data_IF_664490394016
#
_entry.id   IF_664490394016
#
_cell.length_a   1.000
_cell.length_b   1.000
_cell.length_c   1.000
_cell.angle_alpha   90.00
_cell.angle_beta   90.00
_cell.angle_gamma   90.00
#
_symmetry.space_group_name_H-M   'P 1'
#
loop_
_entity.id
_entity.type
_entity.pdbx_description
1 polymer ?
#
# COMPACT_ATOMS: atom_id res chain seq x y z
N UNK A 1 -13.87 6.35 -2.29
CA UNK A 1 -12.26 5.54 -1.87
C UNK A 1 -11.84 5.06 -3.23
N UNK A 2 -10.67 4.92 -4.11
CA UNK A 2 -10.23 4.62 -4.82
C UNK A 2 -10.68 3.22 -4.63
N UNK A 3 -10.81 2.24 -5.95
CA UNK A 3 -10.75 0.80 -5.99
C UNK A 3 -9.93 -0.25 -5.57
N UNK A 4 -8.89 0.28 -5.38
CA UNK A 4 -7.18 -0.36 -5.11
C UNK A 4 -7.55 -0.04 -3.54
N UNK A 5 -7.54 1.28 -3.04
CA UNK A 5 -7.32 1.38 -1.52
C UNK A 5 -8.35 0.35 -0.64
N UNK A 6 -9.41 0.59 -0.86
CA UNK A 6 -10.54 -0.80 -0.72
C UNK A 6 -9.68 -2.33 -0.66
N UNK A 7 -9.33 -2.44 -1.77
CA UNK A 7 -9.13 -3.72 -2.04
C UNK A 7 -7.76 -4.01 -0.89
N UNK A 8 -7.04 -2.96 -0.84
CA UNK A 8 -5.63 -2.90 -0.22
C UNK A 8 -6.20 -2.97 1.36
N UNK A 9 -6.84 -2.54 2.20
CA UNK A 9 -7.59 -2.31 3.25
C UNK A 9 -8.00 -4.06 3.42
N UNK A 10 -8.97 -4.73 2.46
CA UNK A 10 -9.39 -6.04 2.70
C UNK A 10 -8.18 -6.97 2.72
N UNK A 11 -7.05 -6.73 2.20
CA UNK A 11 -6.18 -7.92 2.03
C UNK A 11 -5.73 -7.93 3.29
N UNK A 12 -5.34 -6.70 3.84
CA UNK A 12 -4.23 -6.32 5.24
C UNK A 12 -5.28 -6.72 6.32
N UNK A 13 -6.40 -7.27 6.00
CA UNK A 13 -7.20 -7.91 7.49
C UNK A 13 -7.53 -9.15 6.61
N UNK A 14 -7.55 -9.78 5.82
CA UNK A 14 -7.20 -11.22 5.59
C UNK A 14 -5.79 -11.92 6.02
N UNK A 15 -4.95 -10.61 6.11
CA UNK A 15 -3.52 -11.32 6.48
C UNK A 15 -3.42 -10.89 7.95
N UNK A 16 -4.38 -10.21 8.87
CA UNK A 16 -4.12 -9.87 10.11
C UNK A 16 -3.20 -8.87 10.31
N UNK A 17 -2.98 -7.90 9.47
CA UNK A 17 -1.74 -7.01 9.16
C UNK A 17 -2.39 -5.60 9.63
N UNK A 18 -1.66 -4.57 9.86
CA UNK A 18 -1.75 -3.16 9.89
C UNK A 18 -1.35 -2.45 8.94
N UNK A 19 -1.65 -1.14 8.29
CA UNK A 19 -1.20 -0.69 7.15
C UNK A 19 0.32 -0.09 7.65
N UNK A 20 0.38 0.27 8.76
CA UNK A 20 1.59 0.58 9.79
C UNK A 20 3.00 -0.35 9.33
N UNK A 21 2.26 -1.74 9.37
CA UNK A 21 3.50 -2.68 9.41
C UNK A 21 4.09 -3.30 8.02
N UNK A 22 3.35 -2.38 7.27
CA UNK A 22 3.73 -2.46 5.59
C UNK A 22 4.60 -0.88 5.34
N UNK A 23 4.36 0.17 6.73
CA UNK A 23 5.37 1.23 6.33
C UNK A 23 6.63 1.04 7.35
N UNK A 24 6.34 0.43 8.08
CA UNK A 24 7.74 -0.20 8.84
C UNK A 24 8.18 -0.95 7.94
N UNK A 25 7.81 -2.25 7.60
CA UNK A 25 8.82 -2.58 6.57
C UNK A 25 9.69 -2.46 5.06
N UNK A 26 8.94 -1.09 4.75
CA UNK A 26 9.63 -0.55 3.75
C UNK A 26 10.55 0.58 3.63
N UNK A 27 10.06 1.15 5.46
CA UNK A 27 10.79 2.31 6.03
C UNK A 27 10.54 3.86 5.73
N UNK A 28 8.51 3.85 5.74
CA UNK A 28 7.95 4.67 4.88
C UNK A 28 7.27 4.79 6.24
N UNK A 29 6.34 5.96 5.95
CA UNK A 29 5.48 6.61 7.00
C UNK A 29 3.98 6.08 6.67
N UNK A 30 3.48 5.55 7.68
CA UNK A 30 2.13 5.41 6.91
C UNK A 30 1.25 5.89 6.93
N UNK A 31 1.25 7.74 6.37
CA UNK A 31 1.13 8.59 5.75
C UNK A 31 1.39 8.57 4.07
N UNK A 32 2.74 8.14 3.64
CA UNK A 32 2.92 8.01 2.58
C UNK A 32 2.10 6.88 2.05
N UNK A 33 2.10 5.79 2.60
CA UNK A 33 1.81 4.27 2.34
C UNK A 33 -0.09 4.48 2.14
N UNK A 34 -0.80 5.17 2.83
CA UNK A 34 -1.86 5.58 2.51
C UNK A 34 -2.10 6.39 1.01
N UNK A 35 -1.14 7.41 0.96
CA UNK A 35 -1.20 8.47 -0.31
C UNK A 35 -0.72 7.17 -1.64
N UNK A 36 -0.11 6.50 -1.64
CA UNK A 36 0.46 5.54 -2.61
C UNK A 36 -0.66 5.11 -3.11
N UNK A 37 -1.48 4.21 -1.90
CA UNK A 37 -2.79 2.80 -2.27
C UNK A 37 -4.01 3.90 -2.43
N UNK A 38 -3.88 5.48 -2.25
CA UNK A 38 -5.04 5.83 -2.39
C UNK A 38 -4.93 7.17 -4.06
N UNK A 39 -3.83 6.60 -4.63
CA UNK A 39 -3.40 7.63 -6.02
C UNK A 39 -2.83 8.64 -6.10
N UNK A 40 -2.96 9.45 -4.60
CA UNK A 40 -2.43 10.75 -4.62
C UNK A 40 -0.90 11.14 -4.91
N UNK A 41 -0.27 9.97 -4.51
CA UNK A 41 1.06 10.03 -4.96
C UNK A 41 1.38 10.00 -6.64
N UNK A 42 2.01 10.07 -7.20
CA UNK A 42 2.09 10.39 -8.75
C UNK A 42 3.61 9.97 -9.16
N UNK A 43 3.80 9.25 -10.60
CA UNK A 43 4.82 9.51 -10.87
C UNK A 43 5.77 8.03 -11.28
N UNK A 44 6.84 7.26 -11.83
CA UNK A 44 7.73 6.50 -11.98
C UNK A 44 8.17 5.75 -10.20
N UNK A 45 8.60 6.55 -9.89
CA UNK A 45 8.66 5.82 -7.78
C UNK A 45 7.78 5.82 -7.44
N UNK A 46 6.27 6.15 -7.39
CA UNK A 46 5.37 5.80 -6.78
C UNK A 46 4.69 4.77 -7.52
N UNK A 47 4.51 4.34 -8.79
CA UNK A 47 4.49 3.04 -9.32
C UNK A 47 5.32 2.11 -9.00
N UNK A 48 6.50 2.24 -8.90
CA UNK A 48 7.17 1.21 -8.64
C UNK A 48 7.29 1.06 -6.70
N UNK A 49 7.06 1.62 -5.47
CA UNK A 49 6.81 1.51 -4.69
C UNK A 49 5.28 0.56 -4.70
N UNK A 50 4.19 1.82 -5.30
CA UNK A 50 3.10 1.02 -5.17
C UNK A 50 2.87 -0.73 -6.04
N UNK A 51 3.84 -0.98 -6.59
CA UNK A 51 4.43 -2.40 -7.26
C UNK A 51 4.64 -3.51 -6.19
N UNK A 52 5.78 -2.53 -5.38
CA UNK A 52 6.76 -3.61 -4.47
C UNK A 52 5.21 -3.51 -3.53
N UNK A 53 4.40 -2.63 -2.86
CA UNK A 53 3.19 -2.97 -1.93
C UNK A 53 2.63 -3.82 -2.25
N UNK A 54 2.17 -4.02 -3.93
CA UNK A 54 1.12 -5.16 -4.23
C UNK A 54 1.43 -6.81 -3.61
N UNK A 55 3.57 -6.90 -4.40
CA UNK A 55 4.04 -7.53 -4.30
C UNK A 55 4.15 -8.19 -3.18
N UNK A 56 4.22 -7.35 -1.48
CA UNK A 56 4.45 -7.82 -0.45
C UNK A 56 3.36 -8.60 0.15
N UNK A 57 1.94 -7.67 -0.01
CA UNK A 57 0.77 -7.79 0.21
C UNK A 57 -0.20 -9.38 -0.75
N UNK A 58 1.26 -9.39 -1.58
CA UNK A 58 0.68 -10.47 -2.34
C UNK A 58 -0.86 -10.06 -3.37
N UNK A 59 -0.80 -9.02 -3.76
CA UNK A 59 -2.22 -8.58 -4.33
C UNK A 59 -1.72 -8.93 -6.43
N UNK A 60 -2.10 -9.23 -6.85
CA UNK A 60 -1.82 -9.10 -8.52
C UNK A 60 -2.49 -7.80 -9.33
#
# INVERSE_FOLDING_TARGET
MPAFERRFKKRLIDLNMKQKEVADHFGWTSQYVRQLVSGMTLGPAAEENLKKVKEFVGMK
#
